data_IF_558393481321
#
_entry.id   IF_558393481321
#
_cell.length_a   1.000
_cell.length_b   1.000
_cell.length_c   1.000
_cell.angle_alpha   90.00
_cell.angle_beta   90.00
_cell.angle_gamma   90.00
#
_symmetry.space_group_name_H-M   'P 1'
#
loop_
_entity.id
_entity.type
_entity.pdbx_description
1 polymer ?
#
# COMPACT_ATOMS: atom_id res chain seq x y z
N UNK A 1 -23.88 10.22 -2.99
CA UNK A 1 -23.27 8.47 -2.72
C UNK A 1 -21.93 8.73 -3.76
N UNK A 2 -21.18 9.95 -2.60
CA UNK A 2 -19.73 10.48 -3.24
C UNK A 2 -17.99 9.49 -2.85
N UNK A 3 -18.42 8.73 -1.75
CA UNK A 3 -17.13 8.31 -1.21
C UNK A 3 -16.90 7.00 -0.62
N UNK A 4 -18.28 6.14 -0.30
CA UNK A 4 -18.37 4.73 -0.35
C UNK A 4 -17.89 3.92 -1.35
N UNK A 5 -18.40 4.25 -2.56
CA UNK A 5 -18.10 3.84 -4.00
C UNK A 5 -16.51 3.92 -4.96
N UNK A 6 -15.98 4.75 -4.07
CA UNK A 6 -14.75 5.19 -4.53
C UNK A 6 -13.58 4.33 -3.46
N UNK A 7 -13.76 3.88 -2.41
CA UNK A 7 -13.12 2.75 -1.68
C UNK A 7 -13.67 1.71 -1.97
N UNK A 8 -14.70 1.63 -2.38
CA UNK A 8 -14.98 0.21 -2.89
C UNK A 8 -14.44 -0.16 -4.04
N UNK A 9 -13.88 0.83 -4.64
CA UNK A 9 -13.92 0.63 -6.57
C UNK A 9 -11.98 0.43 -6.11
N UNK A 10 -11.33 0.66 -5.18
CA UNK A 10 -9.93 1.23 -5.02
C UNK A 10 -9.90 -0.11 -4.24
N UNK A 11 -10.72 -0.42 -3.30
CA UNK A 11 -10.95 -2.10 -2.49
C UNK A 11 -11.22 -2.67 -3.52
N UNK A 12 -11.99 -2.93 -4.57
CA UNK A 12 -12.45 -3.90 -5.42
C UNK A 12 -11.26 -4.88 -6.93
N UNK A 13 -10.20 -3.94 -6.70
CA UNK A 13 -8.58 -4.11 -6.71
C UNK A 13 -8.30 -5.56 -6.43
N UNK A 14 -8.57 -5.65 -5.32
CA UNK A 14 -7.86 -6.70 -4.11
C UNK A 14 -8.48 -7.26 -2.89
N UNK A 15 -10.23 -7.50 -3.79
CA UNK A 15 -10.94 -9.18 -3.30
C UNK A 15 -10.42 -9.95 -4.28
N UNK A 16 -8.82 -10.56 -3.29
CA UNK A 16 -7.94 -11.39 -4.05
C UNK A 16 -8.57 -12.66 -4.65
N UNK A 17 -8.67 -12.99 -5.29
CA UNK A 17 -9.27 -14.37 -5.40
C UNK A 17 -8.50 -15.71 -5.09
N UNK A 18 -7.46 -15.28 -3.83
CA UNK A 18 -6.64 -16.04 -3.14
C UNK A 18 -6.71 -15.69 -1.86
N UNK A 19 -7.76 -16.41 -0.83
CA UNK A 19 -7.93 -15.67 0.56
C UNK A 19 -6.98 -15.80 1.32
N UNK A 20 -5.96 -15.41 0.97
CA UNK A 20 -4.44 -14.89 1.87
C UNK A 20 -4.10 -13.41 1.13
N UNK A 21 -4.69 -12.56 1.60
CA UNK A 21 -3.68 -11.01 2.25
C UNK A 21 -4.85 -10.58 3.17
N UNK A 22 -5.78 -10.07 4.45
CA UNK A 22 -6.65 -9.69 4.70
C UNK A 22 -5.80 -9.49 6.18
N UNK A 23 -4.62 -9.64 6.49
CA UNK A 23 -3.78 -9.06 7.85
C UNK A 23 -3.78 -7.98 8.25
N UNK A 24 -3.33 -6.63 7.39
CA UNK A 24 -3.07 -5.25 7.52
C UNK A 24 -4.22 -4.47 7.37
N UNK A 25 -4.55 -4.08 8.43
CA UNK A 25 -5.64 -2.93 8.38
C UNK A 25 -5.19 -1.79 8.11
N UNK A 26 -5.65 -0.90 7.25
CA UNK A 26 -4.96 0.49 6.21
C UNK A 26 -5.07 1.59 7.48
N UNK A 27 -3.91 1.38 7.50
CA UNK A 27 -3.01 2.83 8.61
C UNK A 27 -3.04 4.21 8.05
N UNK A 28 -3.23 5.62 8.60
CA UNK A 28 -2.43 6.36 8.28
C UNK A 28 -0.83 6.81 8.24
N UNK A 29 -0.11 7.66 8.24
CA UNK A 29 1.05 7.73 8.47
C UNK A 29 2.07 6.98 8.72
N UNK A 30 2.02 6.11 7.48
CA UNK A 30 2.58 4.71 7.51
C UNK A 30 2.98 3.93 8.54
N UNK A 31 2.36 3.76 9.54
CA UNK A 31 1.98 3.08 10.41
C UNK A 31 1.53 1.88 9.98
N UNK A 32 2.11 0.53 10.41
CA UNK A 32 1.10 -0.92 11.00
C UNK A 32 0.81 -1.37 11.84
N UNK A 33 -0.25 -2.18 12.09
CA UNK A 33 -1.06 -2.31 13.36
C UNK A 33 0.58 -3.05 14.97
N UNK A 34 1.13 -3.63 13.62
CA UNK A 34 2.32 -4.27 14.52
C UNK A 34 2.79 -3.33 14.77
N UNK A 35 3.50 -2.13 14.39
CA UNK A 35 4.58 -0.95 14.96
C UNK A 35 3.56 -0.15 15.96
N UNK A 36 1.77 -0.07 15.58
CA UNK A 36 1.26 0.40 17.16
C UNK A 36 1.27 -0.49 18.09
N UNK A 37 1.05 -1.58 18.03
CA UNK A 37 0.59 -2.33 19.20
C UNK A 37 1.50 -2.64 19.65
N UNK A 38 3.23 -2.90 19.00
CA UNK A 38 4.54 -2.88 19.91
C UNK A 38 4.97 -1.60 20.70
N UNK A 39 4.53 -0.11 19.89
CA UNK A 39 4.39 1.47 20.81
C UNK A 39 3.35 1.06 21.73
N UNK A 40 2.43 0.56 21.75
CA UNK A 40 1.75 0.32 22.59
C UNK A 40 2.22 -0.38 23.88
N UNK A 41 2.66 -1.56 23.71
CA UNK A 41 3.47 -2.09 24.59
C UNK A 41 4.48 -1.59 25.46
N UNK A 42 5.48 -0.76 24.91
CA UNK A 42 6.50 -0.08 24.90
C UNK A 42 5.93 1.45 26.38
N UNK A 43 4.67 1.95 25.63
CA UNK A 43 4.34 2.95 26.20
C UNK A 43 3.79 2.21 27.97
N UNK A 44 3.34 1.28 27.81
CA UNK A 44 2.01 0.40 29.04
C UNK A 44 3.54 0.36 29.82
N UNK A 45 4.80 -0.30 29.48
CA UNK A 45 5.86 -0.73 30.12
C UNK A 45 6.58 0.50 30.91
N UNK A 46 6.40 1.46 30.41
CA UNK A 46 7.18 2.49 30.57
C UNK A 46 6.25 3.75 31.84
N UNK A 47 4.73 3.43 31.18
CA UNK A 47 4.06 4.11 32.07
C UNK A 47 3.25 3.22 33.37
N UNK A 48 3.79 2.24 33.47
CA UNK A 48 3.22 1.49 34.72
C UNK A 48 3.64 1.80 35.69
N UNK A 49 2.26 1.97 37.50
CA UNK A 49 2.48 2.67 38.43
C UNK A 49 3.56 1.90 38.66
N UNK A 50 4.78 2.37 39.39
CA UNK A 50 5.79 1.83 40.17
C UNK A 50 5.55 1.31 41.58
N UNK A 51 5.51 0.07 41.69
CA UNK A 51 4.97 0.13 43.79
C UNK A 51 6.35 0.07 43.87
N UNK A 52 6.52 1.19 45.12
CA UNK A 52 7.48 1.08 46.33
C UNK A 52 8.04 -0.02 47.14
N UNK A 53 9.02 0.36 47.19
CA UNK A 53 9.44 -0.68 48.20
C UNK A 53 9.36 -0.28 49.63
N UNK A 54 8.51 0.57 49.87
CA UNK A 54 8.18 1.27 51.17
C UNK A 54 6.66 1.27 51.15
N UNK A 55 5.78 0.96 50.13
CA UNK A 55 4.24 0.88 49.89
C UNK A 55 3.98 -0.69 50.16
N UNK A 56 4.87 -1.66 50.26
CA UNK A 56 4.47 -3.04 50.18
C UNK A 56 4.63 -3.22 51.76
N UNK A 57 4.75 -2.29 52.34
CA UNK A 57 5.54 -2.75 54.03
C UNK A 57 3.83 -2.56 54.79
N UNK A 58 3.25 -1.34 53.79
CA UNK A 58 1.96 -0.62 54.62
C UNK A 58 0.51 -1.45 54.00
N UNK A 59 0.41 -2.61 53.91
CA UNK A 59 -0.59 -3.43 53.21
C UNK A 59 -1.66 -2.75 53.01
N UNK A 60 -0.95 -1.63 51.86
CA UNK A 60 -2.34 -1.05 50.92
C UNK A 60 -1.83 -1.66 49.63
N UNK A 61 -2.23 -3.37 49.52
CA UNK A 61 -2.65 -3.67 48.24
C UNK A 61 -3.56 -3.70 47.67
N UNK A 62 -4.76 -3.06 48.48
CA UNK A 62 -6.02 -2.69 47.47
C UNK A 62 -5.39 -1.50 46.61
N UNK A 63 -5.00 -0.46 47.33
CA UNK A 63 -4.47 1.25 46.02
C UNK A 63 -3.80 0.92 44.90
N UNK A 64 -2.83 -0.07 45.64
CA UNK A 64 -1.74 -0.51 44.25
C UNK A 64 -2.62 -1.07 43.03
N UNK A 65 -4.02 -2.58 43.09
CA UNK A 65 -4.35 -2.83 42.59
C UNK A 65 -5.85 -1.92 41.58
N UNK A 66 -5.79 -0.61 42.75
CA UNK A 66 -7.48 -0.21 42.53
C UNK A 66 -5.89 1.10 41.04
N UNK A 67 -4.92 1.20 41.54
CA UNK A 67 -4.24 2.29 40.64
C UNK A 67 -3.65 1.32 39.12
N UNK A 68 -3.52 0.07 39.56
CA UNK A 68 -3.18 -0.86 38.36
C UNK A 68 -4.04 -0.84 37.41
N UNK A 69 -5.40 -0.95 37.83
CA UNK A 69 -6.37 -1.18 37.28
C UNK A 69 -7.13 0.09 36.36
N UNK A 70 -6.94 1.29 37.00
CA UNK A 70 -7.13 2.50 36.28
C UNK A 70 -6.24 2.94 35.37
N UNK A 71 -4.96 2.58 35.71
CA UNK A 71 -3.48 2.56 34.73
C UNK A 71 -4.08 1.64 33.38
N UNK A 72 -4.61 0.36 33.49
CA UNK A 72 -4.77 -0.64 32.58
C UNK A 72 -6.21 0.20 31.60
N UNK A 73 -7.32 0.77 32.03
CA UNK A 73 -8.15 1.52 31.46
C UNK A 73 -8.18 2.20 30.45
N UNK A 74 -7.09 3.24 31.10
CA UNK A 74 -6.54 4.77 30.77
C UNK A 74 -5.58 3.76 29.46
N UNK A 75 -4.78 3.23 29.58
CA UNK A 75 -4.17 2.47 28.78
C UNK A 75 -4.96 1.77 27.39
N UNK A 76 -6.26 1.26 28.06
CA UNK A 76 -6.80 0.72 26.79
C UNK A 76 -7.72 1.41 25.96
N UNK A 77 -8.67 2.83 26.49
CA UNK A 77 -8.45 3.83 26.14
C UNK A 77 -8.07 4.73 25.36
N UNK A 78 -6.85 5.01 25.41
CA UNK A 78 -5.91 5.57 24.43
C UNK A 78 -5.30 4.46 23.49
N UNK A 79 -5.37 3.41 23.18
CA UNK A 79 -5.16 2.57 22.61
C UNK A 79 -5.91 2.58 21.37
N UNK A 80 -7.36 2.56 21.77
CA UNK A 80 -8.36 2.71 21.12
C UNK A 80 -8.59 3.91 20.40
N UNK A 81 -8.18 5.00 21.12
CA UNK A 81 -8.79 6.01 20.58
C UNK A 81 -7.22 6.38 18.99
N UNK A 82 -5.78 6.03 19.50
CA UNK A 82 -4.54 5.96 18.86
C UNK A 82 -4.85 5.23 17.76
N UNK A 83 -6.01 3.93 17.55
CA UNK A 83 -6.34 3.60 16.01
C UNK A 83 -7.67 4.11 15.56
N UNK A 84 -8.17 4.92 16.25
CA UNK A 84 -9.16 5.74 15.44
C UNK A 84 -9.01 6.45 14.69
N UNK A 85 -7.84 7.19 15.04
CA UNK A 85 -7.11 8.63 14.48
C UNK A 85 -6.02 7.72 13.58
N UNK A 86 -5.28 6.80 13.73
CA UNK A 86 -4.66 6.34 12.42
C UNK A 86 -5.65 5.37 11.57
N UNK A 87 -6.36 5.47 11.41
CA UNK A 87 -7.40 4.54 10.64
C UNK A 87 -6.69 5.17 9.45
N UNK A 88 -6.99 4.58 8.33
CA UNK A 88 -7.18 5.15 6.98
C UNK A 88 -7.88 5.89 6.40
N UNK A 89 -9.53 5.31 7.09
CA UNK A 89 -10.85 6.08 6.48
C UNK A 89 -11.17 7.30 6.61
N UNK A 90 -10.18 7.96 7.86
CA UNK A 90 -10.22 9.30 8.38
C UNK A 90 -9.17 10.28 7.74
N UNK A 91 -8.40 9.45 7.24
CA UNK A 91 -7.04 9.86 6.70
C UNK A 91 -7.07 10.76 5.17
N UNK A 92 -6.24 11.94 4.73
CA UNK A 92 -6.49 12.27 3.66
C UNK A 92 -6.41 11.67 2.18
N UNK A 93 -6.86 12.32 1.27
CA UNK A 93 -6.35 11.71 0.05
C UNK A 93 -4.93 11.53 -0.49
N UNK A 94 -4.04 12.04 0.36
CA UNK A 94 -2.64 12.12 0.56
C UNK A 94 -2.78 10.65 1.31
N UNK A 95 -2.40 10.48 2.00
CA UNK A 95 -2.55 8.85 3.10
C UNK A 95 -3.02 7.82 2.37
N UNK A 96 -4.38 8.06 1.32
CA UNK A 96 -4.56 6.60 0.59
C UNK A 96 -3.62 6.87 -0.35
N UNK A 97 -3.05 7.86 -0.88
CA UNK A 97 -2.49 7.49 -2.01
C UNK A 97 -0.55 6.93 -1.93
N UNK A 98 -0.56 7.03 -0.78
CA UNK A 98 0.56 6.35 -0.10
C UNK A 98 0.66 4.91 0.18
N UNK A 99 -0.36 5.04 0.74
CA UNK A 99 -1.02 3.53 1.63
C UNK A 99 -0.85 2.38 -0.05
N UNK A 100 -1.71 3.38 -0.80
CA UNK A 100 -1.69 2.47 -2.60
C UNK A 100 -0.46 2.10 -3.07
N UNK A 101 0.61 3.29 -2.80
CA UNK A 101 1.62 2.94 -3.27
C UNK A 101 2.04 1.86 -2.75
N UNK A 102 2.23 1.72 -1.13
CA UNK A 102 3.31 0.39 -0.67
C UNK A 102 2.58 -0.99 -0.80
N UNK A 103 1.26 -0.71 -1.45
CA UNK A 103 0.42 -2.44 -1.53
C UNK A 103 0.67 -2.13 -3.13
N UNK A 104 1.05 -1.55 -3.79
CA UNK A 104 1.36 -1.69 -5.55
C UNK A 104 2.74 -2.06 -5.21
N UNK A 105 3.83 -1.78 -4.07
CA UNK A 105 5.18 -2.30 -4.38
C UNK A 105 5.15 -3.57 -4.04
N UNK A 106 4.10 -3.53 -2.70
CA UNK A 106 4.10 -5.16 -2.07
C UNK A 106 3.72 -6.22 -3.14
N UNK A 107 2.41 -5.59 -4.04
CA UNK A 107 2.22 -6.72 -5.11
C UNK A 107 2.85 -7.09 -6.23
N UNK A 108 3.75 -6.27 -6.56
CA UNK A 108 4.33 -5.81 -8.06
C UNK A 108 5.99 -6.04 -7.93
N UNK A 109 6.09 -5.55 -6.65
CA UNK A 109 7.92 -5.62 -6.77
C UNK A 109 8.35 -6.91 -6.94
N UNK A 110 9.56 -6.97 -7.56
CA UNK A 110 10.52 -8.03 -7.63
C UNK A 110 10.39 -9.03 -6.50
N UNK A 111 10.86 -8.26 -5.29
CA UNK A 111 11.22 -8.80 -4.30
C UNK A 111 10.34 -9.98 -3.58
N UNK A 112 8.91 -9.83 -4.02
CA UNK A 112 8.16 -10.79 -3.51
C UNK A 112 7.47 -11.47 -4.78
N UNK A 113 7.39 -10.85 -5.99
CA UNK A 113 7.22 -11.69 -7.39
C UNK A 113 7.86 -12.53 -8.13
N UNK A 114 9.46 -12.61 -7.76
CA UNK A 114 10.33 -13.70 -8.53
C UNK A 114 10.34 -14.95 -7.92
N UNK A 115 9.68 -15.26 -6.75
CA UNK A 115 9.17 -16.39 -5.83
C UNK A 115 7.90 -17.08 -6.01
N UNK A 116 7.05 -16.39 -7.05
CA UNK A 116 5.74 -16.45 -7.32
C UNK A 116 5.40 -17.15 -8.45
N UNK A 117 6.28 -15.65 -9.25
CA UNK A 117 6.06 -16.66 -10.86
C UNK A 117 6.88 -16.61 -11.68
N UNK A 118 6.87 -17.99 -12.24
CA UNK A 118 7.64 -18.72 -12.76
C UNK A 118 8.83 -18.04 -13.99
N UNK A 119 9.72 -17.68 -13.38
CA UNK A 119 11.09 -16.86 -14.22
C UNK A 119 11.56 -17.07 -15.93
N UNK A 120 11.53 -16.38 -16.40
CA UNK A 120 11.72 -16.30 -18.02
C UNK A 120 13.22 -17.53 -17.86
N UNK A 121 12.80 -18.77 -18.75
CA UNK A 121 13.97 -19.30 -19.27
C UNK A 121 15.09 -18.81 -19.56
N UNK A 122 16.50 -18.76 -18.77
CA UNK A 122 17.98 -18.16 -19.13
C UNK A 122 18.58 -18.49 -20.30
N UNK A 123 18.97 -17.68 -21.17
CA UNK A 123 19.76 -18.24 -22.26
C UNK A 123 20.67 -19.14 -21.86
N UNK A 124 21.21 -20.09 -23.48
CA UNK A 124 22.10 -21.27 -23.21
C UNK A 124 23.51 -20.67 -23.13
N UNK A 125 23.31 -19.26 -22.65
CA UNK A 125 25.08 -18.69 -22.19
C UNK A 125 25.83 -19.66 -21.34
N UNK A 126 26.91 -20.34 -21.65
CA UNK A 126 27.58 -21.04 -20.50
C UNK A 126 28.20 -20.14 -19.15
N UNK A 127 28.21 -18.63 -19.58
CA UNK A 127 28.95 -17.77 -18.66
C UNK A 127 27.61 -16.94 -18.06
N UNK A 128 26.32 -17.46 -17.30
CA UNK A 128 26.17 -16.76 -16.26
C UNK A 128 26.92 -16.32 -15.00
N UNK A 129 27.01 -15.01 -15.01
CA UNK A 129 27.59 -14.76 -13.39
C UNK A 129 25.80 -14.41 -12.66
N UNK A 130 26.44 -14.83 -11.61
CA UNK A 130 25.08 -14.76 -10.20
C UNK A 130 25.35 -13.28 -9.71
N UNK A 131 24.01 -12.73 -10.07
CA UNK A 131 23.95 -11.02 -9.55
C UNK A 131 24.05 -11.07 -7.94
N UNK A 132 24.81 -10.20 -7.16
CA UNK A 132 24.08 -10.35 -5.74
C UNK A 132 22.80 -9.76 -5.39
N UNK A 133 22.21 -10.35 -4.26
CA UNK A 133 21.43 -9.40 -3.62
C UNK A 133 20.69 -8.28 -3.94
N UNK A 134 19.57 -8.34 -4.10
CA UNK A 134 18.71 -6.84 -3.31
C UNK A 134 19.35 -6.72 -2.54
N UNK A 135 19.77 -4.92 -2.03
CA UNK A 135 19.55 -4.29 -0.50
C UNK A 135 18.21 -4.00 0.26
N UNK A 136 17.58 -3.56 -1.10
CA UNK A 136 16.45 -3.49 -0.36
C UNK A 136 14.29 -3.83 -1.56
N UNK A 137 13.81 -3.14 -0.86
CA UNK A 137 12.62 -3.49 -1.26
C UNK A 137 12.46 -2.70 -3.09
N UNK A 138 12.26 -3.52 -3.95
CA UNK A 138 12.14 -2.62 -5.21
C UNK A 138 10.38 -1.58 -5.72
N UNK A 139 11.02 -0.46 -5.85
CA UNK A 139 10.03 0.58 -6.23
C UNK A 139 10.22 0.80 -7.45
N UNK A 140 11.68 0.50 -8.36
CA UNK A 140 12.26 0.99 -9.23
C UNK A 140 11.61 0.30 -10.40
N UNK A 141 10.95 -0.90 -10.65
CA UNK A 141 10.89 -1.76 -11.78
C UNK A 141 9.36 -1.18 -12.30
N UNK A 142 9.63 -1.82 -13.89
CA UNK A 142 8.38 -1.09 -14.47
C UNK A 142 7.03 -1.65 -14.30
N UNK A 143 6.92 -2.81 -13.46
CA UNK A 143 5.65 -3.39 -13.18
C UNK A 143 5.23 -2.06 -12.10
N UNK A 144 5.84 -2.08 -11.12
CA UNK A 144 5.61 -0.91 -9.90
C UNK A 144 5.41 0.06 -10.70
N UNK A 145 5.97 0.90 -11.59
CA UNK A 145 5.55 2.16 -11.98
C UNK A 145 4.48 2.16 -13.09
N UNK A 146 4.42 1.24 -13.63
CA UNK A 146 2.76 1.63 -14.67
C UNK A 146 1.53 1.17 -13.77
N UNK A 147 1.64 0.27 -12.04
CA UNK A 147 0.33 -0.15 -11.59
C UNK A 147 0.48 1.31 -10.76
N UNK A 148 1.49 2.05 -10.26
CA UNK A 148 1.29 3.37 -9.91
C UNK A 148 0.80 4.75 -10.59
N UNK A 149 1.23 4.62 -12.06
CA UNK A 149 0.56 5.37 -12.79
C UNK A 149 -0.74 5.10 -12.88
N UNK A 150 -1.38 4.02 -13.34
CA UNK A 150 -2.58 3.33 -13.56
C UNK A 150 -3.48 4.26 -12.29
N UNK A 151 -2.88 3.69 -11.01
CA UNK A 151 -3.66 4.09 -9.77
C UNK A 151 -3.88 5.95 -9.70
N UNK A 152 -2.91 6.44 -10.40
CA UNK A 152 -3.10 8.28 -10.83
C UNK A 152 -3.87 8.04 -11.96
N UNK A 153 -3.65 7.76 -12.45
CA UNK A 153 -4.71 8.14 -14.06
C UNK A 153 -5.97 7.15 -13.39
N UNK A 154 -6.29 6.56 -12.56
CA UNK A 154 -7.80 5.95 -12.35
C UNK A 154 -8.37 7.53 -11.43
N UNK A 155 -7.42 7.65 -10.47
CA UNK A 155 -7.57 8.68 -9.43
C UNK A 155 -8.05 10.30 -10.00
N UNK A 156 -7.30 11.03 -11.05
CA UNK A 156 -7.69 11.99 -11.85
C UNK A 156 -8.69 11.88 -12.60
N UNK A 157 -8.36 10.77 -13.48
CA UNK A 157 -9.62 10.22 -14.40
C UNK A 157 -11.03 10.58 -13.13
N UNK A 158 -11.24 9.98 -12.36
CA UNK A 158 -12.25 10.19 -11.43
C UNK A 158 -12.63 11.78 -11.26
N UNK A 159 -11.64 12.20 -10.59
CA UNK A 159 -11.77 13.92 -10.19
C UNK A 159 -12.19 14.86 -11.57
N UNK A 160 -11.97 14.22 -12.46
CA UNK A 160 -12.28 15.23 -13.92
C UNK A 160 -13.35 14.77 -14.40
N UNK A 161 -14.16 13.60 -13.95
CA UNK A 161 -15.44 13.12 -14.27
C UNK A 161 -16.44 13.68 -13.30
N UNK A 162 -16.25 14.30 -11.76
CA UNK A 162 -16.80 14.64 -10.91
C UNK A 162 -16.41 16.39 -10.78
N UNK A 163 -17.59 16.79 -10.24
CA UNK A 163 -17.97 18.14 -10.69
C UNK A 163 -17.70 19.27 -12.36
N UNK A 164 -17.04 20.33 -11.60
CA UNK A 164 -16.73 21.24 -12.91
C UNK A 164 -14.93 20.78 -13.87
N UNK A 165 -14.72 19.40 -13.37
CA UNK A 165 -13.50 18.79 -14.24
C UNK A 165 -13.72 18.97 -15.47
N UNK A 166 -14.60 19.51 -16.76
CA UNK A 166 -14.64 19.29 -17.80
C UNK A 166 -13.88 20.90 -18.17
N UNK A 167 -13.74 21.90 -17.14
CA UNK A 167 -13.19 23.90 -17.14
C UNK A 167 -11.55 23.14 -17.21
N UNK A 168 -11.40 22.24 -16.68
CA UNK A 168 -9.66 21.89 -15.96
C UNK A 168 -8.84 21.31 -16.98
N UNK A 169 -8.17 22.67 -17.81
CA UNK A 169 -7.69 22.31 -19.04
C UNK A 169 -6.11 21.12 -18.31
N UNK A 170 -5.58 22.10 -17.24
CA UNK A 170 -3.91 21.60 -16.93
C UNK A 170 -4.24 20.37 -16.37
N UNK A 171 -5.34 19.91 -16.13
CA UNK A 171 -5.31 18.57 -15.32
C UNK A 171 -5.51 17.69 -16.59
N UNK A 172 -6.23 18.16 -17.55
CA UNK A 172 -6.70 17.19 -18.72
C UNK A 172 -5.37 16.86 -19.63
N UNK A 173 -4.17 17.95 -19.51
CA UNK A 173 -2.89 17.77 -19.99
C UNK A 173 -2.00 16.68 -19.02
N UNK A 174 -1.79 17.38 -18.07
CA UNK A 174 -1.99 16.08 -17.05
C UNK A 174 -1.97 14.56 -17.02
N UNK A 175 -2.90 14.39 -17.56
CA UNK A 175 -3.86 12.83 -17.65
C UNK A 175 -3.45 12.08 -18.53
N UNK A 176 -2.89 13.12 -19.76
CA UNK A 176 -2.82 12.97 -21.28
C UNK A 176 -1.31 12.47 -21.10
N UNK A 177 -0.34 13.09 -20.29
CA UNK A 177 0.98 13.20 -20.40
C UNK A 177 1.12 11.80 -19.40
N UNK A 178 0.34 11.50 -18.68
CA UNK A 178 0.42 10.31 -17.76
C UNK A 178 0.47 8.90 -18.70
N UNK A 179 -0.93 9.20 -19.37
CA UNK A 179 -1.40 7.99 -20.34
C UNK A 179 0.05 7.63 -21.20
N UNK A 180 0.44 8.44 -21.94
CA UNK A 180 1.96 8.58 -22.42
C UNK A 180 3.15 8.31 -22.09
N UNK A 181 3.06 8.49 -20.90
CA UNK A 181 4.30 8.03 -20.14
C UNK A 181 3.74 6.32 -19.94
N UNK A 182 2.62 5.42 -19.26
CA UNK A 182 2.33 4.38 -18.90
C UNK A 182 2.82 3.61 -20.28
N UNK A 183 2.38 4.30 -21.65
CA UNK A 183 2.16 3.50 -22.77
C UNK A 183 3.47 3.30 -23.17
N UNK A 184 4.64 4.11 -23.17
CA UNK A 184 5.67 3.52 -23.20
C UNK A 184 6.80 2.94 -22.75
N UNK A 185 6.28 2.78 -21.23
CA UNK A 185 6.79 1.72 -20.12
C UNK A 185 6.20 0.67 -20.60
N UNK A 186 4.79 0.29 -20.92
CA UNK A 186 4.48 -0.84 -21.57
C UNK A 186 4.90 -1.94 -23.01
N UNK A 187 5.00 -0.58 -23.26
CA UNK A 187 5.96 -1.13 -24.66
C UNK A 187 7.21 -1.19 -24.65
N UNK A 188 8.19 -0.80 -23.76
CA UNK A 188 9.15 -1.47 -23.09
C UNK A 188 9.18 -2.50 -22.72
N UNK A 189 8.29 -3.13 -21.42
CA UNK A 189 8.11 -3.89 -20.80
C UNK A 189 7.52 -5.11 -21.71
N UNK A 190 7.15 -5.00 -22.08
CA UNK A 190 6.50 -6.12 -24.02
C UNK A 190 7.70 -6.48 -24.64
N UNK A 191 8.52 -6.10 -24.95
CA UNK A 191 9.95 -5.99 -25.33
C UNK A 191 10.80 -6.66 -24.37
N UNK A 192 10.88 -6.23 -23.59
CA UNK A 192 11.44 -7.18 -22.76
C UNK A 192 11.66 -8.66 -22.41
N UNK A 193 10.33 -8.76 -21.61
CA UNK A 193 9.75 -9.72 -21.31
C UNK A 193 9.63 -11.04 -22.16
N UNK A 194 8.82 -10.48 -23.24
CA UNK A 194 8.20 -11.36 -24.38
C UNK A 194 7.23 -12.12 -24.08
N UNK A 195 6.38 -11.79 -22.90
CA UNK A 195 5.39 -12.38 -22.60
C UNK A 195 5.81 -13.50 -21.41
N UNK A 196 6.58 -13.02 -20.51
CA UNK A 196 6.75 -13.89 -18.93
C UNK A 196 5.86 -14.08 -18.73
N UNK A 197 5.86 -14.52 -17.39
CA UNK A 197 4.49 -15.19 -16.64
C UNK A 197 4.41 -13.70 -15.89
N UNK A 198 5.56 -12.85 -15.24
CA UNK A 198 5.63 -11.74 -14.89
C UNK A 198 4.34 -10.73 -15.33
N UNK A 199 4.83 -10.42 -16.83
CA UNK A 199 4.13 -9.63 -18.18
C UNK A 199 2.45 -9.97 -17.58
N UNK A 200 2.18 -11.24 -17.91
CA UNK A 200 0.70 -11.87 -18.11
C UNK A 200 0.12 -11.38 -16.75
N UNK A 201 0.74 -11.92 -15.76
CA UNK A 201 0.16 -11.22 -14.02
C UNK A 201 -0.19 -10.22 -13.74
N UNK A 202 1.30 -9.05 -14.28
CA UNK A 202 1.06 -7.64 -14.09
C UNK A 202 -0.31 -7.20 -14.97
N UNK A 203 -0.82 -8.15 -16.58
CA UNK A 203 -1.57 -7.33 -17.44
C UNK A 203 -2.82 -7.88 -16.57
N UNK A 204 -3.14 -9.02 -16.08
CA UNK A 204 -4.18 -9.41 -15.84
C UNK A 204 -4.66 -9.39 -14.46
N UNK A 205 -3.23 -9.02 -13.77
CA UNK A 205 -4.17 -7.78 -12.24
C UNK A 205 -4.42 -6.69 -12.00
N UNK A 206 -3.92 -5.92 -13.59
CA UNK A 206 -3.98 -4.80 -13.18
C UNK A 206 -5.53 -4.21 -14.39
N UNK A 207 -5.67 -5.55 -15.46
CA UNK A 207 -6.94 -5.30 -16.24
C UNK A 207 -6.30 -4.39 -17.80
N UNK A 208 -4.72 -4.59 -17.99
CA UNK A 208 -4.82 -3.42 -18.90
C UNK A 208 -5.24 -4.43 -20.05
N UNK A 209 -5.75 -3.86 -21.29
CA UNK A 209 -5.87 -3.99 -22.62
C UNK A 209 -4.91 -3.72 -23.41
N UNK A 210 -4.93 -4.35 -24.41
CA UNK A 210 -3.77 -4.19 -25.63
C UNK A 210 -4.16 -2.52 -26.39
N UNK A 211 -5.28 -2.46 -26.53
CA UNK A 211 -5.51 -1.05 -26.72
C UNK A 211 -4.89 0.38 -26.06
N UNK A 212 -4.41 -0.29 -25.08
CA UNK A 212 -3.96 1.17 -23.68
C UNK A 212 -2.49 1.18 -24.44
N UNK A 213 -1.56 0.29 -25.15
CA UNK A 213 -0.70 0.66 -25.49
C UNK A 213 0.11 0.35 -26.65
N UNK A 214 -0.45 0.05 -28.00
CA UNK A 214 -1.35 -0.24 -29.03
C UNK A 214 -1.72 0.74 -29.76
N UNK A 215 -1.20 1.31 -30.61
CA UNK A 215 -1.34 2.25 -31.40
C UNK A 215 -1.10 3.58 -30.74
N UNK A 216 -1.74 4.73 -31.26
CA UNK A 216 -1.39 5.87 -30.84
C UNK A 216 -2.61 6.43 -29.52
N UNK A 217 -2.56 7.03 -28.26
CA UNK A 217 -3.59 7.39 -27.33
C UNK A 217 -3.85 8.68 -27.94
N UNK A 218 -5.32 8.88 -28.44
CA UNK A 218 -5.09 10.37 -28.47
C UNK A 218 -6.98 10.87 -27.28
N UNK A 219 -6.90 11.42 -27.22
CA UNK A 219 -7.74 12.25 -26.18
C UNK A 219 -8.51 13.17 -26.71
N UNK A 220 -9.73 13.56 -27.40
CA UNK A 220 -10.28 14.56 -27.41
C UNK A 220 -11.01 15.25 -26.65
#
# INVERSE_FOLDING_TARGET
>A
MCARALIALVCLWTRAADGSDTTVTPRSHYLTDAELDSVAQHAHALTKPVVGAISSQLEDSLGEAESQTQHDRRHARALEALRRITALENGSKKDQYHFNVRRIVDAFGRHRTDGVVPPKPAPVNPSTVEMPPRAGPDTGSSEVQIAILTAKIRNLAAALSVNRGYKDIHNKRNLRLMLHKRQKLLRYMERKEKGSGRWTNMIEKLGLTPAMWKGQIELR
#
